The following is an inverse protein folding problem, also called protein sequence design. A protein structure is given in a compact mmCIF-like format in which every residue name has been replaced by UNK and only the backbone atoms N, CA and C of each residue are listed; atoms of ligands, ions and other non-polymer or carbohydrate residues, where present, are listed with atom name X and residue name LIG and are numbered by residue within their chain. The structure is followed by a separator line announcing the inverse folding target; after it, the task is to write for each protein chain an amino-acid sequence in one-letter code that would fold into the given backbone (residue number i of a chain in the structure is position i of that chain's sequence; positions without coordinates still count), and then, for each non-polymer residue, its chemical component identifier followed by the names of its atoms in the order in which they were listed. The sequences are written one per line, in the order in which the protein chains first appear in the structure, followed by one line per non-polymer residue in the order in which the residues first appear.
data_IF_155200511020
#
_entry.id   IF_155200511020
#
_cell.length_a   1.000
_cell.length_b   1.000
_cell.length_c   1.000
_cell.angle_alpha   90.00
_cell.angle_beta   90.00
_cell.angle_gamma   90.00
#
_symmetry.space_group_name_H-M   'P 1'
#
loop_
_entity.id
_entity.type
_entity.pdbx_description
1 polymer ?
#
# COMPACT_ATOMS: atom_id res chain seq x y z
N UNK A 1 8.43 17.99 -1.78
CA UNK A 1 7.15 16.19 -2.12
C UNK A 1 7.70 15.63 -0.69
N UNK A 2 6.95 15.21 0.10
CA UNK A 2 7.12 14.30 1.22
C UNK A 2 6.62 13.14 0.92
N UNK A 3 7.57 11.89 1.09
CA UNK A 3 7.51 10.64 0.90
C UNK A 3 6.93 10.21 2.71
N UNK A 4 5.59 9.50 2.44
CA UNK A 4 5.50 8.77 3.77
C UNK A 4 5.06 7.38 3.33
N UNK A 5 5.37 7.00 2.36
CA UNK A 5 5.83 5.51 2.24
C UNK A 5 6.32 4.53 3.42
N UNK A 6 5.75 3.79 3.37
CA UNK A 6 6.86 2.27 4.45
C UNK A 6 6.65 1.30 3.85
N UNK A 7 7.86 0.21 3.80
CA UNK A 7 7.41 -1.02 3.51
C UNK A 7 6.26 -2.01 4.70
N UNK A 8 5.64 -2.40 4.19
CA UNK A 8 4.71 -3.65 4.70
C UNK A 8 3.35 -2.75 5.38
N UNK A 9 3.31 -1.72 5.17
CA UNK A 9 2.04 -1.29 5.95
C UNK A 9 0.83 -1.63 5.42
N UNK A 10 -0.11 -1.29 6.46
CA UNK A 10 -1.41 -1.92 6.09
C UNK A 10 -2.27 -0.98 5.62
N UNK A 11 -3.38 -1.08 5.54
CA UNK A 11 -4.14 -0.13 5.12
C UNK A 11 -5.09 0.93 6.34
N UNK A 12 -4.34 0.39 7.50
CA UNK A 12 -4.79 1.03 8.84
C UNK A 12 -3.87 1.85 8.68
N UNK A 13 -2.67 1.96 8.97
CA UNK A 13 -1.15 2.53 8.93
C UNK A 13 -1.79 3.32 7.64
N UNK A 14 -2.21 2.90 6.19
CA UNK A 14 -2.19 4.29 5.55
C UNK A 14 -3.27 5.08 5.32
N UNK A 15 -4.51 4.62 5.81
CA UNK A 15 -5.24 5.56 6.15
C UNK A 15 -5.45 6.79 7.09
N UNK A 16 -4.18 6.29 8.22
CA UNK A 16 -3.89 6.84 9.22
C UNK A 16 -3.21 8.23 8.83
N UNK A 17 -2.10 7.33 8.41
CA UNK A 17 -0.68 8.05 7.50
C UNK A 17 -1.43 9.45 7.01
N UNK A 18 -2.36 9.15 6.28
CA UNK A 18 -2.85 9.89 4.65
C UNK A 18 -3.59 11.36 5.97
N UNK A 19 -4.25 10.84 7.21
CA UNK A 19 -5.41 11.57 8.09
C UNK A 19 -4.33 12.57 8.57
N UNK A 20 -3.19 11.93 9.25
CA UNK A 20 -2.53 12.60 10.11
C UNK A 20 -1.74 13.77 9.25
N UNK A 21 -1.10 13.31 8.31
CA UNK A 21 -0.83 14.63 7.56
C UNK A 21 -1.40 15.72 6.67
N UNK A 22 -2.41 15.67 6.63
CA UNK A 22 -3.87 16.58 6.48
C UNK A 22 -4.04 17.26 7.00
N UNK A 23 -4.02 16.47 8.72
CA UNK A 23 -4.47 17.36 10.06
C UNK A 23 -3.06 18.17 10.31
N UNK A 24 -1.54 17.89 10.16
CA UNK A 24 -0.33 18.50 10.47
C UNK A 24 0.09 19.61 9.37
N UNK A 25 -0.21 19.45 7.98
CA UNK A 25 0.18 20.06 6.82
C UNK A 25 -1.23 20.91 6.68
N UNK A 26 -0.57 22.50 6.59
CA UNK A 26 -1.76 23.39 6.22
C UNK A 26 -1.43 23.40 4.61
N UNK A 27 -0.76 23.14 3.83
CA UNK A 27 -0.90 23.51 2.34
C UNK A 27 -0.23 22.03 1.77
N UNK A 28 -1.24 21.23 1.39
CA UNK A 28 -0.71 20.22 0.90
C UNK A 28 -1.59 20.22 -0.56
N UNK A 29 -0.80 20.63 -1.76
CA UNK A 29 -1.31 20.63 -3.30
C UNK A 29 -1.76 19.58 -3.46
N UNK A 30 -1.69 18.16 -3.45
CA UNK A 30 -2.28 17.21 -3.57
C UNK A 30 -1.60 15.76 -2.85
N UNK A 31 -2.36 14.78 -2.46
CA UNK A 31 -2.18 13.49 -1.98
C UNK A 31 -2.45 12.42 -3.09
N UNK A 32 -1.34 11.46 -3.22
CA UNK A 32 -1.05 10.14 -3.76
C UNK A 32 -1.18 8.95 -2.55
N UNK A 33 -1.83 7.89 -2.53
CA UNK A 33 -2.41 7.04 -1.75
C UNK A 33 -2.74 5.81 -2.00
N UNK A 34 -1.36 4.82 -2.04
CA UNK A 34 -0.91 3.93 -2.43
C UNK A 34 -1.81 2.77 -1.47
N UNK A 35 -2.70 1.82 -1.52
CA UNK A 35 -3.59 1.01 -0.87
C UNK A 35 -3.10 -0.33 -0.62
N UNK A 36 -2.53 -1.04 -0.05
CA UNK A 36 -2.16 -2.28 0.46
C UNK A 36 -3.07 -3.42 0.26
N UNK A 37 -2.58 -4.41 0.26
CA UNK A 37 -3.48 -5.97 0.61
C UNK A 37 -3.90 -5.83 1.42
N UNK A 38 -5.25 -7.04 1.30
CA UNK A 38 -5.78 -6.98 2.80
C UNK A 38 -5.24 -7.68 3.69
N UNK A 39 -4.17 -9.11 3.28
CA UNK A 39 -3.44 -10.05 3.81
C UNK A 39 -2.96 -9.27 5.47
N UNK A 40 -2.52 -8.07 5.58
CA UNK A 40 -1.87 -7.22 7.11
C UNK A 40 -3.02 -6.77 7.50
N UNK A 41 -3.08 -7.33 8.94
CA UNK A 41 -3.30 -6.96 9.93
C UNK A 41 -2.86 -6.19 11.07
N UNK A 42 -3.05 -4.72 11.37
CA UNK A 42 -2.47 -4.20 12.12
C UNK A 42 -3.16 -3.81 13.68
N UNK A 43 -2.01 -3.75 14.50
CA UNK A 43 -2.58 -3.86 16.06
C UNK A 43 -2.01 -2.75 16.72
N UNK A 44 -2.03 -1.95 17.34
CA UNK A 44 -1.56 -1.24 18.83
C UNK A 44 -0.92 -2.27 19.47
N UNK A 45 0.77 -2.18 19.76
CA UNK A 45 1.40 -2.88 20.85
C UNK A 45 1.64 -1.44 21.50
N UNK A 46 2.25 -2.50 23.37
CA UNK A 46 2.79 -1.26 24.25
C UNK A 46 4.10 -1.75 23.78
N UNK A 47 4.10 -2.65 23.61
CA UNK A 47 5.80 -3.04 23.30
C UNK A 47 6.48 -2.20 22.00
N UNK A 48 7.94 -1.53 22.79
CA UNK A 48 8.67 -1.06 21.75
C UNK A 48 9.09 -2.20 21.15
N UNK A 49 9.17 -2.39 19.60
CA UNK A 49 9.83 -3.38 19.00
C UNK A 49 10.89 -3.56 18.84
N UNK A 50 11.63 -4.55 19.13
CA UNK A 50 13.64 -4.40 18.53
C UNK A 50 13.98 -3.35 17.69
N UNK A 51 14.90 -2.63 17.73
CA UNK A 51 15.68 -1.28 17.43
C UNK A 51 16.01 -2.27 16.00
N UNK A 52 15.60 -1.80 14.81
CA UNK A 52 16.06 -1.88 13.05
C UNK A 52 15.95 -3.63 12.35
N UNK A 53 15.94 -4.38 13.33
CA UNK A 53 16.08 -5.68 12.42
C UNK A 53 15.49 -6.88 12.59
N UNK A 54 14.20 -7.21 13.06
CA UNK A 54 13.67 -8.14 13.62
C UNK A 54 11.90 -8.10 13.50
N UNK A 55 11.25 -7.31 14.34
CA UNK A 55 10.04 -7.21 14.51
C UNK A 55 9.20 -5.65 13.28
N UNK A 56 8.35 -6.02 12.31
CA UNK A 56 8.01 -4.38 11.74
C UNK A 56 7.07 -3.67 12.97
N UNK A 57 7.66 -3.47 13.84
CA UNK A 57 7.16 -2.36 14.78
C UNK A 57 7.20 -0.68 14.05
N UNK A 58 5.85 -0.28 13.50
CA UNK A 58 6.27 0.84 13.34
C UNK A 58 5.62 1.65 14.21
N UNK A 59 6.37 2.65 14.14
CA UNK A 59 6.30 4.07 15.47
C UNK A 59 5.33 4.68 14.13
N UNK A 60 4.28 4.40 14.12
CA UNK A 60 3.37 5.65 13.03
C UNK A 60 3.40 7.03 13.73
N UNK A 61 3.95 8.08 12.70
CA UNK A 61 3.33 9.20 12.96
C UNK A 61 2.97 10.10 14.47
N UNK A 62 2.88 8.76 15.53
CA UNK A 62 2.32 9.66 17.18
C UNK A 62 3.75 8.99 17.62
N UNK A 63 4.70 9.75 18.26
CA UNK A 63 5.34 8.96 19.20
C UNK A 63 5.00 8.04 20.49
N UNK A 64 3.72 8.09 20.33
CA UNK A 64 2.85 7.38 21.71
C UNK A 64 2.35 6.01 21.22
N UNK A 65 2.33 5.80 20.03
CA UNK A 65 1.93 4.28 20.09
C UNK A 65 3.16 3.19 19.06
N UNK A 66 3.31 2.03 19.13
CA UNK A 66 3.94 1.12 18.59
C UNK A 66 2.46 0.38 17.55
N UNK A 67 3.26 0.21 16.29
CA UNK A 67 1.84 -1.21 15.99
C UNK A 67 2.84 -2.40 15.00
N UNK A 68 2.24 -3.15 15.47
CA UNK A 68 2.91 -4.63 14.75
C UNK A 68 1.64 -4.99 13.91
N UNK A 69 2.64 -5.45 12.67
CA UNK A 69 2.11 -5.98 11.57
C UNK A 69 1.87 -7.25 11.46
N UNK A 70 1.02 -7.99 11.31
CA UNK A 70 0.74 -9.76 10.92
C UNK A 70 0.48 -9.79 9.68
N UNK A 71 1.19 -10.56 9.20
CA UNK A 71 1.38 -10.96 7.51
C UNK A 71 1.80 -12.27 7.24
N UNK A 72 1.66 -13.23 6.18
CA UNK A 72 2.32 -14.50 5.82
C UNK A 72 3.54 -14.96 6.05
N UNK A 73 4.08 -12.97 5.59
CA UNK A 73 5.78 -12.85 5.92
C UNK A 73 6.40 -12.97 7.07
N UNK A 74 5.64 -12.66 8.01
CA UNK A 74 5.81 -12.40 9.67
C UNK A 74 6.69 -13.23 10.48
N UNK A 75 8.13 -12.53 10.59
CA UNK A 75 9.45 -13.55 11.51
C UNK A 75 9.01 -13.89 12.49
N UNK A 76 8.06 -13.59 13.51
CA UNK A 76 7.69 -14.52 14.52
C UNK A 76 6.67 -15.42 14.23
N UNK A 77 6.52 -16.43 13.87
CA UNK A 77 5.91 -17.54 13.59
C UNK A 77 4.98 -17.85 14.45
N UNK A 78 5.19 -18.02 15.51
CA UNK A 78 4.27 -18.91 16.32
C UNK A 78 2.90 -17.00 16.77
N UNK A 79 3.85 -16.01 17.10
CA UNK A 79 2.76 -15.11 17.23
C UNK A 79 1.76 -14.79 15.99
N UNK A 80 2.31 -15.11 14.67
CA UNK A 80 1.46 -14.42 13.19
C UNK A 80 0.81 -15.96 13.12
N UNK A 81 1.20 -17.42 13.71
CA UNK A 81 -0.08 -18.12 13.59
C UNK A 81 -0.75 -18.04 14.39
N UNK A 82 -0.80 -17.87 15.70
CA UNK A 82 -1.57 -17.51 16.84
C UNK A 82 -2.33 -16.38 16.43
N UNK A 83 -2.01 -15.62 16.26
CA UNK A 83 -2.93 -14.39 15.26
C UNK A 83 -3.66 -14.59 14.67
N UNK A 84 -3.35 -15.38 13.62
CA UNK A 84 -3.79 -15.67 11.81
C UNK A 84 -4.94 -16.99 12.25
N UNK A 85 -5.12 -17.77 13.18
CA UNK A 85 -6.02 -18.72 13.70
C UNK A 85 -7.28 -18.52 14.68
N UNK A 86 -6.82 -17.07 15.43
CA UNK A 86 -8.01 -16.54 16.35
C UNK A 86 -8.14 -15.31 16.21
N UNK A 87 -7.82 -14.59 15.38
CA UNK A 87 -8.14 -13.23 14.58
C UNK A 87 -8.43 -12.86 13.90
N UNK A 88 -7.60 -13.43 13.08
CA UNK A 88 -7.84 -13.10 11.30
C UNK A 88 -8.88 -13.60 10.59
N UNK A 89 -10.05 -12.77 9.96
CA UNK A 89 -10.92 -13.65 8.83
C UNK A 89 -10.53 -12.44 7.98
N UNK A 90 -10.72 -13.05 6.46
CA UNK A 90 -10.72 -12.77 5.56
C UNK A 90 -11.72 -11.71 5.23
N UNK A 91 -12.87 -12.15 5.21
CA UNK A 91 -13.81 -11.06 4.91
C UNK A 91 -13.87 -9.98 6.04
N UNK A 92 -13.22 -9.84 7.36
CA UNK A 92 -13.18 -8.76 7.95
C UNK A 92 -12.22 -7.80 7.62
N UNK A 93 -11.13 -8.10 6.97
CA UNK A 93 -10.24 -7.54 6.37
C UNK A 93 -10.37 -6.46 5.00
N UNK A 94 -11.42 -7.75 4.30
CA UNK A 94 -11.80 -6.64 3.22
C UNK A 94 -12.97 -5.41 3.24
N UNK A 95 -13.43 -5.81 4.83
CA UNK A 95 -14.80 -4.80 5.43
C UNK A 95 -13.39 -3.52 5.80
N UNK A 96 -12.58 -3.97 6.80
CA UNK A 96 -12.07 -2.90 7.19
C UNK A 96 -11.13 -2.36 6.46
N UNK A 97 -10.80 -2.97 5.03
CA UNK A 97 -10.29 -2.02 4.13
C UNK A 97 -10.99 -1.16 3.41
N UNK A 98 -12.18 -1.18 3.39
CA UNK A 98 -13.27 -0.51 2.54
C UNK A 98 -13.56 0.82 3.10
N UNK A 99 -13.82 0.26 4.98
CA UNK A 99 -13.87 1.81 5.95
C UNK A 99 -12.44 2.41 5.70
N UNK A 100 -11.76 1.87 5.42
CA UNK A 100 -10.10 3.09 5.86
C UNK A 100 -10.30 3.73 4.82
N UNK A 101 -10.72 2.94 3.06
CA UNK A 101 -10.56 3.84 1.86
C UNK A 101 -11.83 5.07 2.25
N UNK A 102 -13.01 4.22 2.50
CA UNK A 102 -14.02 5.44 2.77
C UNK A 102 -13.94 6.51 3.55
N UNK A 103 -13.66 6.37 4.95
CA UNK A 103 -12.85 7.14 5.93
C UNK A 103 -11.83 7.71 5.76
N UNK A 104 -11.07 7.71 4.66
CA UNK A 104 -10.23 8.56 3.95
C UNK A 104 -10.31 9.40 3.29
N UNK A 105 -11.17 9.07 2.17
CA UNK A 105 -12.05 10.31 1.12
C UNK A 105 -12.65 11.02 2.22
N UNK A 106 -13.65 10.54 3.31
CA UNK A 106 -14.68 11.31 4.17
C UNK A 106 -13.81 12.66 4.31
N UNK A 107 -12.39 12.66 5.17
CA UNK A 107 -11.65 13.37 5.80
C UNK A 107 -10.73 14.17 4.75
N UNK A 108 -10.69 13.71 3.41
CA UNK A 108 -9.78 14.43 2.65
C UNK A 108 -10.60 15.97 1.56
N UNK A 109 -12.27 14.66 1.57
CA UNK A 109 -13.32 15.46 1.00
C UNK A 109 -13.74 16.89 1.88
N UNK A 110 -13.69 16.45 3.01
CA UNK A 110 -14.26 17.82 4.00
C UNK A 110 -13.10 18.83 4.49
N UNK A 111 -12.04 18.24 4.16
CA UNK A 111 -10.52 18.92 4.28
C UNK A 111 -10.35 19.99 3.35
N UNK A 112 -11.01 19.91 2.09
CA UNK A 112 -10.77 20.15 0.39
C UNK A 112 -9.21 19.88 -0.29
N UNK A 113 -8.94 18.58 0.45
CA UNK A 113 -7.30 18.28 -0.14
C UNK A 113 -7.78 17.63 -1.24
N UNK A 114 -6.39 17.83 -2.18
CA UNK A 114 -6.72 17.03 -3.45
C UNK A 114 -6.19 15.80 -3.39
N UNK A 115 -6.40 15.10 -3.67
CA UNK A 115 -6.38 12.96 -4.02
C UNK A 115 -6.13 12.32 -5.14
N UNK A 116 -5.32 11.25 -4.98
CA UNK A 116 -5.64 10.37 -6.28
C UNK A 116 -5.35 8.89 -5.19
N UNK A 117 -5.79 7.95 -5.04
CA UNK A 117 -6.02 6.88 -5.04
C UNK A 117 -5.22 5.63 -5.87
N UNK A 118 -4.74 4.49 -5.47
CA UNK A 118 -4.29 3.52 -6.29
C UNK A 118 -4.12 2.32 -5.18
N UNK A 119 -4.59 1.08 -6.27
CA UNK A 119 -4.41 -0.04 -5.59
C UNK A 119 -2.93 -0.59 -5.70
N UNK A 120 -2.02 -1.48 -4.79
CA UNK A 120 -1.22 -2.24 -4.99
C UNK A 120 -1.41 -3.61 -6.08
N UNK A 121 -2.41 -4.11 -5.50
CA UNK A 121 -3.31 -5.15 -6.60
C UNK A 121 -4.71 -5.15 -6.49
N UNK A 122 -5.81 -5.50 -7.08
CA UNK A 122 -7.22 -5.87 -7.27
C UNK A 122 -7.65 -6.70 -6.38
N UNK A 123 -7.14 -7.23 -5.70
CA UNK A 123 -7.36 -8.00 -4.63
C UNK A 123 -7.74 -6.90 -3.60
N UNK A 124 -8.13 -5.82 -3.64
CA UNK A 124 -8.29 -5.07 -2.75
C UNK A 124 -9.48 -4.37 -2.66
N UNK A 125 -10.28 -4.64 -3.89
CA UNK A 125 -11.60 -4.26 -4.48
C UNK A 125 -12.07 -5.28 -4.71
N UNK A 126 -11.61 -7.23 -4.81
CA UNK A 126 -12.39 -8.24 -5.47
C UNK A 126 -13.93 -7.96 -4.67
N UNK A 127 -14.93 -7.82 -5.39
CA UNK A 127 -16.53 -7.75 -5.25
C UNK A 127 -16.47 -9.78 -5.14
N UNK A 128 -15.79 -10.12 -5.17
CA UNK A 128 -15.93 -11.91 -5.14
C UNK A 128 -16.27 -12.09 -3.63
N UNK A 129 -15.61 -11.50 -2.83
CA UNK A 129 -15.40 -11.75 -1.30
C UNK A 129 -16.71 -10.62 -0.65
N UNK A 130 -17.25 -9.93 -1.69
CA UNK A 130 -18.08 -9.11 -0.46
C UNK A 130 -19.65 -9.45 -0.30
N UNK A 131 -19.89 -9.61 1.03
CA UNK A 131 -20.95 -9.48 1.68
C UNK A 131 -22.04 -8.03 1.55
N UNK A 132 -23.33 -8.63 1.91
CA UNK A 132 -23.93 -7.07 2.25
C UNK A 132 -24.03 -5.67 2.52
N UNK A 133 -22.92 -6.09 3.14
CA UNK A 133 -21.98 -4.97 4.44
C UNK A 133 -21.49 -4.06 3.41
N UNK A 134 -20.33 -5.05 3.16
CA UNK A 134 -19.07 -4.39 1.71
C UNK A 134 -19.67 -3.96 0.78
N UNK A 135 -20.72 -4.43 0.08
CA UNK A 135 -21.33 -3.81 -1.10
C UNK A 135 -21.83 -2.58 -0.63
N UNK A 136 -21.95 -2.18 0.41
CA UNK A 136 -22.87 -1.09 1.26
C UNK A 136 -21.76 -0.12 1.20
N UNK A 137 -20.61 -0.76 1.69
CA UNK A 137 -19.40 0.35 1.44
C UNK A 137 -19.21 0.68 0.49
N UNK A 138 -18.84 -0.23 -0.55
CA UNK A 138 -18.27 -0.40 -1.69
C UNK A 138 -18.93 0.96 -2.99
N UNK A 139 -20.08 0.99 -2.74
CA UNK A 139 -21.09 1.91 -3.33
C UNK A 139 -20.74 3.37 -2.66
N UNK A 140 -20.26 3.44 -1.32
CA UNK A 140 -20.33 4.57 -1.07
C UNK A 140 -18.69 5.30 -1.40
N UNK A 141 -17.89 4.43 -1.66
CA UNK A 141 -16.52 5.25 -2.48
C UNK A 141 -16.74 5.54 -3.87
N UNK A 142 -15.69 6.66 -3.68
CA UNK A 142 -15.91 7.68 -4.64
C UNK A 142 -14.52 6.95 -5.65
N UNK A 143 -14.94 6.36 -7.18
CA UNK A 143 -13.95 5.55 -7.71
C UNK A 143 -13.46 6.58 -8.57
N UNK A 144 -13.78 7.80 -8.95
CA UNK A 144 -13.50 9.00 -9.64
C UNK A 144 -12.00 9.11 -9.07
N UNK A 145 -12.01 9.20 -7.97
CA UNK A 145 -10.74 9.65 -7.57
C UNK A 145 -9.92 8.33 -7.40
N UNK A 146 -9.66 7.30 -8.13
CA UNK A 146 -8.60 6.27 -8.53
C UNK A 146 -8.14 6.15 -9.49
N UNK A 147 -6.77 5.61 -9.74
CA UNK A 147 -6.22 5.31 -10.66
C UNK A 147 -5.86 3.97 -11.03
N UNK A 148 -6.41 2.91 -11.97
CA UNK A 148 -6.40 1.88 -11.99
C UNK A 148 -5.51 1.62 -13.13
N UNK A 149 -4.89 0.66 -13.59
CA UNK A 149 -4.29 0.41 -14.56
C UNK A 149 -5.45 -0.65 -15.61
N UNK A 150 -6.09 -1.38 -15.39
CA UNK A 150 -7.10 -1.80 -16.09
C UNK A 150 -8.43 -2.29 -14.92
N UNK A 151 -9.33 -2.51 -15.27
CA UNK A 151 -10.31 -2.73 -14.40
C UNK A 151 -10.21 -3.21 -12.61
N UNK A 152 -9.94 -2.37 -12.52
CA UNK A 152 -9.82 -1.94 -10.92
C UNK A 152 -8.13 -2.77 -10.43
N UNK A 153 -7.30 -3.77 -11.35
CA UNK A 153 -5.80 -3.15 -11.34
C UNK A 153 -4.99 -2.70 -10.96
N UNK A 154 -3.92 -2.96 -10.06
CA UNK A 154 -2.87 -1.94 -9.33
C UNK A 154 -1.65 -1.95 -10.06
N UNK A 155 -0.66 -1.76 -9.30
CA UNK A 155 0.59 -1.74 -9.84
C UNK A 155 1.39 -3.27 -9.56
N UNK A 156 0.96 -4.11 -8.93
CA UNK A 156 1.58 -5.40 -9.03
C UNK A 156 0.86 -6.44 -10.71
N UNK A 157 -0.47 -6.18 -11.11
CA UNK A 157 -0.74 -6.50 -12.33
C UNK A 157 -0.33 -5.74 -13.29
N UNK A 158 0.04 -4.34 -13.36
CA UNK A 158 0.60 -3.38 -14.36
C UNK A 158 2.43 -3.87 -14.38
N UNK A 159 3.11 -4.41 -13.08
CA UNK A 159 4.11 -4.82 -13.35
C UNK A 159 4.52 -6.23 -13.72
N UNK A 160 3.70 -6.95 -13.31
CA UNK A 160 3.97 -8.76 -13.79
C UNK A 160 3.22 -8.33 -15.77
N UNK A 161 2.36 -7.70 -16.13
CA UNK A 161 1.85 -7.40 -17.34
C UNK A 161 3.28 -6.76 -17.93
N UNK A 162 3.94 -6.13 -17.51
CA UNK A 162 4.90 -5.45 -18.75
C UNK A 162 6.32 -5.37 -18.22
N UNK A 163 6.53 -6.25 -16.72
CA UNK A 163 8.06 -5.66 -16.35
C UNK A 163 8.06 -7.24 -15.89
N UNK A 164 7.74 -8.37 -16.61
CA UNK A 164 8.08 -9.58 -15.58
C UNK A 164 9.42 -10.13 -15.46
N UNK A 165 10.22 -9.91 -16.84
CA UNK A 165 11.68 -10.27 -16.84
C UNK A 165 12.33 -9.41 -15.79
N UNK A 166 12.23 -8.47 -15.15
CA UNK A 166 12.61 -7.23 -14.03
C UNK A 166 12.70 -7.96 -13.03
N UNK A 167 11.60 -8.54 -12.52
CA UNK A 167 11.37 -9.07 -10.91
C UNK A 167 12.78 -10.12 -10.88
N UNK A 168 12.79 -10.20 -9.20
CA UNK A 168 13.87 -11.21 -9.11
C UNK A 168 13.02 -12.43 -8.54
N UNK A 169 13.83 -13.78 -9.01
CA UNK A 169 13.30 -15.45 -9.45
C UNK A 169 12.66 -15.46 -7.84
N UNK A 170 11.71 -15.77 -7.44
CA UNK A 170 10.77 -15.80 -6.24
C UNK A 170 10.68 -14.65 -5.53
N UNK A 171 10.56 -13.73 -5.93
CA UNK A 171 9.95 -12.44 -5.42
C UNK A 171 8.90 -11.85 -6.38
N UNK A 172 7.51 -11.48 -5.74
CA UNK A 172 6.44 -10.67 -6.30
C UNK A 172 6.53 -9.14 -6.09
N UNK A 173 7.67 -8.67 -5.26
CA UNK A 173 7.92 -6.75 -5.51
C UNK A 173 8.40 -6.54 -6.96
N UNK A 174 6.89 -5.33 -7.09
CA UNK A 174 7.60 -4.89 -8.64
C UNK A 174 8.48 -4.42 -8.35
N UNK A 175 9.57 -4.37 -9.89
CA UNK A 175 11.25 -3.85 -9.80
C UNK A 175 10.85 -2.25 -10.36
N UNK A 176 11.92 -1.55 -9.26
CA UNK A 176 11.66 -0.14 -9.93
C UNK A 176 11.60 0.31 -10.60
N UNK A 177 11.55 0.04 -12.31
CA UNK A 177 11.52 0.20 -13.34
C UNK A 177 9.50 0.10 -13.85
N UNK A 178 9.10 -0.37 -13.11
CA UNK A 178 7.50 -1.01 -12.93
C UNK A 178 7.24 0.43 -11.72
N UNK A 179 7.46 0.70 -11.21
CA UNK A 179 7.12 1.89 -10.17
C UNK A 179 7.33 3.27 -11.24
N UNK A 180 8.75 2.89 -11.34
CA UNK A 180 8.87 4.27 -12.58
C UNK A 180 7.43 4.70 -13.90
N UNK A 181 7.02 3.77 -14.55
CA UNK A 181 6.60 3.75 -15.57
C UNK A 181 4.84 3.82 -14.85
N UNK A 182 4.70 3.22 -13.46
CA UNK A 182 3.42 3.26 -13.07
C UNK A 182 2.71 4.87 -13.05
N UNK A 183 4.07 5.35 -12.76
CA UNK A 183 4.16 6.43 -11.79
C UNK A 183 3.85 7.82 -13.31
N UNK A 184 4.39 7.69 -14.39
CA UNK A 184 4.69 8.04 -15.71
C UNK A 184 3.45 7.99 -16.27
N UNK A 185 2.74 6.58 -16.85
CA UNK A 185 1.82 6.00 -17.62
C UNK A 185 0.20 6.33 -17.25
N UNK A 186 0.74 5.90 -15.52
CA UNK A 186 -0.62 5.35 -15.11
C UNK A 186 -1.13 6.71 -14.61
N UNK A 187 0.22 7.34 -13.58
CA UNK A 187 -0.90 8.33 -12.28
C UNK A 187 -0.68 9.80 -13.11
N UNK A 188 0.55 10.34 -13.76
CA UNK A 188 0.66 11.46 -14.31
C UNK A 188 0.09 11.54 -15.95
N UNK A 189 -0.01 10.67 -16.56
CA UNK A 189 -0.29 10.31 -18.13
C UNK A 189 0.83 11.57 -18.35
N UNK A 190 2.15 11.55 -18.39
CA UNK A 190 3.00 12.70 -18.76
C UNK A 190 4.41 12.16 -19.27
N UNK A 191 5.12 12.63 -19.55
CA UNK A 191 6.28 12.20 -19.52
C UNK A 191 7.21 13.14 -18.18
N UNK A 192 6.87 12.20 -17.08
CA UNK A 192 8.25 12.55 -16.79
C UNK A 192 9.71 12.69 -16.69
N UNK A 193 10.09 13.49 -16.73
CA UNK A 193 11.57 13.08 -17.05
C UNK A 193 12.41 12.34 -16.03
N UNK A 194 13.24 11.71 -16.56
CA UNK A 194 14.23 10.56 -15.29
C UNK A 194 15.28 10.73 -16.50
N UNK A 195 16.84 10.88 -16.16
CA UNK A 195 17.76 10.83 -16.20
C UNK A 195 18.17 9.73 -16.88
N UNK A 196 18.89 9.80 -18.20
CA UNK A 196 19.41 8.10 -18.76
C UNK A 196 20.17 7.46 -18.15
N UNK A 197 21.07 8.40 -16.92
CA UNK A 197 21.50 7.45 -15.96
C UNK A 197 20.79 6.90 -14.83
N UNK A 198 19.47 7.30 -14.06
CA UNK A 198 18.81 7.09 -13.22
C UNK A 198 17.79 5.99 -13.98
N UNK A 199 17.28 5.84 -14.73
CA UNK A 199 16.51 5.25 -15.69
C UNK A 199 17.58 3.79 -15.77
N UNK A 200 18.74 3.84 -16.46
CA UNK A 200 19.42 2.63 -16.74
C UNK A 200 19.55 2.14 -15.15
N UNK A 201 20.00 2.71 -13.91
CA UNK A 201 19.94 2.19 -12.98
C UNK A 201 18.63 1.31 -12.26
N UNK A 202 17.18 2.27 -12.34
CA UNK A 202 16.29 1.22 -12.42
C UNK A 202 15.77 -0.06 -13.28
N UNK A 203 16.29 0.20 -14.60
CA UNK A 203 16.22 -1.09 -15.10
C UNK A 203 17.12 -2.29 -15.41
N UNK A 204 18.54 -1.70 -14.46
CA UNK A 204 19.38 -2.63 -13.82
C UNK A 204 18.92 -3.02 -12.17
N UNK A 205 18.78 -2.49 -12.32
CA UNK A 205 18.42 -2.48 -10.61
C UNK A 205 18.55 -4.49 -9.66
N UNK A 206 18.05 -4.97 -10.18
CA UNK A 206 18.34 -6.05 -9.98
C UNK A 206 19.34 -7.08 -10.79
N UNK A 207 20.02 -6.67 -11.70
CA UNK A 207 20.95 -7.24 -12.21
C UNK A 207 22.74 -7.16 -11.61
N UNK A 208 22.97 -8.61 -11.35
CA UNK A 208 23.52 -8.79 -10.16
C UNK A 208 23.62 -9.19 -8.41
N UNK A 209 21.99 -9.27 -8.32
CA UNK A 209 21.54 -9.35 -7.00
C UNK A 209 21.31 -10.90 -6.76
N UNK A 210 20.76 -11.66 -8.14
CA UNK A 210 20.96 -13.21 -8.32
C UNK A 210 21.67 -13.91 -7.27
N UNK A 211 22.98 -13.20 -7.12
CA UNK A 211 24.53 -14.15 -7.27
C UNK A 211 24.26 -15.54 -7.65
N UNK A 212 23.69 -15.04 -9.14
CA UNK A 212 24.32 -16.74 -9.85
C UNK A 212 25.17 -15.91 -11.21
N UNK A 213 26.16 -15.86 -11.18
CA UNK A 213 26.64 -15.51 -12.96
C UNK A 213 26.73 -16.88 -13.17
#
# INVERSE_FOLDING_TARGET
MINKGRSASGNETISRGAINSGLKHKQIQHMYIMWSGTDRYEVITKEKGPDDRGEMTYRVWDKDFNWSVYYGGHRDKDKNEYFRKHFWDEQHQYYRTLEHILRTQMFLDKNKIPYTMMLFNKDVLSENFFSESERALYNEINFDKFKFYKSNSGLGEFAEDNYKEYFLRGESHPPPIAHYHWVKDIIFQSDVLCPEEEYSKLKNYFKGKDGRS
#
